data_IF_068696731841
#
_entry.id   IF_068696731841
#
_cell.length_a   1.000
_cell.length_b   1.000
_cell.length_c   1.000
_cell.angle_alpha   90.00
_cell.angle_beta   90.00
_cell.angle_gamma   90.00
#
_symmetry.space_group_name_H-M   'P 1'
#
loop_
_entity.id
_entity.type
_entity.pdbx_description
1 polymer ?
#
# COMPACT_ATOMS: atom_id res chain seq x y z
N UNK A 1 6.94 17.46 -7.48
CA UNK A 1 5.72 17.96 -6.66
C UNK A 1 5.02 16.83 -7.29
N UNK A 2 4.49 16.26 -7.32
CA UNK A 2 3.21 15.16 -7.94
C UNK A 2 2.27 15.31 -7.35
N UNK A 3 1.09 16.15 -8.05
CA UNK A 3 -0.46 16.16 -7.88
C UNK A 3 -0.90 15.06 -7.54
N UNK A 4 -1.09 14.43 -6.37
CA UNK A 4 -2.25 14.06 -6.21
C UNK A 4 -3.67 14.60 -6.34
N UNK A 5 -4.79 14.23 -7.46
CA UNK A 5 -5.76 14.80 -8.09
C UNK A 5 -6.67 14.38 -7.30
N UNK A 6 -7.31 14.97 -6.75
CA UNK A 6 -8.70 14.61 -6.13
C UNK A 6 -9.85 14.36 -6.90
N UNK A 7 -10.41 13.62 -7.83
CA UNK A 7 -11.74 13.83 -8.80
C UNK A 7 -12.95 13.99 -7.85
N UNK A 8 -13.31 14.83 -8.26
CA UNK A 8 -15.09 14.75 -7.82
C UNK A 8 -16.14 13.69 -8.23
N UNK A 9 -16.93 13.25 -7.61
CA UNK A 9 -17.42 12.37 -7.10
C UNK A 9 -18.45 11.57 -8.04
N UNK A 10 -18.60 10.35 -8.21
CA UNK A 10 -19.48 9.42 -8.90
C UNK A 10 -20.17 9.31 -7.43
N UNK A 11 -21.68 9.60 -7.54
CA UNK A 11 -23.28 9.64 -6.80
C UNK A 11 -23.28 8.51 -5.79
N UNK A 12 -22.29 8.90 -4.75
CA UNK A 12 -22.78 8.00 -3.91
C UNK A 12 -22.12 8.33 -2.45
N UNK A 13 -23.05 9.09 -1.75
CA UNK A 13 -22.63 9.21 -0.48
C UNK A 13 -21.80 9.19 0.82
N UNK A 14 -21.33 8.20 0.69
CA UNK A 14 -21.00 7.27 1.08
C UNK A 14 -18.87 6.71 0.77
N UNK A 15 -18.69 6.97 -0.55
CA UNK A 15 -17.35 6.61 -0.89
C UNK A 15 -16.12 7.40 -1.45
N UNK A 16 -15.28 6.71 -1.12
CA UNK A 16 -13.79 8.13 -1.30
C UNK A 16 -12.90 7.49 -2.06
N UNK A 17 -11.84 7.90 -2.95
CA UNK A 17 -11.31 7.60 -3.73
C UNK A 17 -9.83 8.34 -3.71
N UNK A 18 -9.25 7.66 -4.40
CA UNK A 18 -7.94 8.42 -4.76
C UNK A 18 -7.17 7.83 -5.66
N UNK A 19 -6.63 7.94 -6.70
CA UNK A 19 -6.22 7.90 -8.40
C UNK A 19 -4.56 8.55 -7.95
N UNK A 20 -4.08 7.71 -9.07
CA UNK A 20 -2.35 7.66 -8.77
C UNK A 20 -2.03 7.01 -10.57
N UNK A 21 -0.98 7.77 -10.86
CA UNK A 21 -0.11 7.24 -11.84
C UNK A 21 1.01 6.46 -11.48
N UNK A 22 1.32 5.25 -12.88
CA UNK A 22 2.19 4.38 -12.54
C UNK A 22 2.81 4.13 -13.85
N UNK A 23 3.97 4.53 -14.10
CA UNK A 23 5.18 3.60 -14.72
C UNK A 23 4.59 2.16 -15.26
N UNK A 24 3.87 1.33 -15.03
CA UNK A 24 3.51 0.24 -15.46
C UNK A 24 2.52 -0.25 -16.71
N UNK A 25 2.68 -0.59 -17.45
CA UNK A 25 1.95 -1.12 -18.51
C UNK A 25 0.40 -1.64 -17.90
N UNK A 26 -0.78 -0.99 -18.62
CA UNK A 26 -1.87 -1.86 -17.85
C UNK A 26 -1.97 -3.37 -17.57
N UNK A 27 -1.20 -4.17 -18.64
CA UNK A 27 -1.20 -5.53 -17.88
C UNK A 27 -0.14 -5.61 -16.99
N UNK A 28 0.89 -5.11 -16.74
CA UNK A 28 1.63 -5.17 -15.78
C UNK A 28 1.34 -4.83 -14.54
N UNK A 29 0.10 -3.57 -14.49
CA UNK A 29 -0.16 -3.51 -13.08
C UNK A 29 -1.45 -4.67 -13.23
N UNK A 30 -1.93 -5.19 -14.14
CA UNK A 30 -3.06 -6.03 -14.25
C UNK A 30 -2.35 -7.33 -13.04
N UNK A 31 -1.22 -7.92 -13.79
CA UNK A 31 -0.24 -8.69 -13.03
C UNK A 31 -0.22 -8.44 -11.72
N UNK A 32 0.20 -7.27 -11.15
CA UNK A 32 0.68 -6.54 -10.41
C UNK A 32 -0.73 -6.50 -8.83
N UNK A 33 -1.51 -6.47 -9.49
CA UNK A 33 -2.97 -6.34 -8.50
C UNK A 33 -3.01 -7.42 -8.32
N UNK A 34 -3.53 -8.80 -8.88
CA UNK A 34 -3.29 -10.19 -8.22
C UNK A 34 -3.10 -10.70 -6.99
N UNK A 35 -2.10 -10.29 -6.75
CA UNK A 35 -1.04 -10.21 -5.44
C UNK A 35 -2.03 -9.48 -3.97
N UNK A 36 -3.01 -9.94 -3.94
CA UNK A 36 -4.01 -8.68 -2.97
C UNK A 36 -3.24 -8.79 -1.75
N UNK A 37 -2.35 -9.26 -1.17
CA UNK A 37 -2.15 -9.08 0.38
C UNK A 37 -0.78 -8.21 -0.12
N UNK A 38 -0.20 -8.37 -1.01
CA UNK A 38 0.83 -7.49 -1.25
C UNK A 38 -0.13 -5.81 -1.29
N UNK A 39 -0.80 -5.47 -1.44
CA UNK A 39 -1.84 -4.50 -2.27
C UNK A 39 -2.11 -3.98 -0.88
N UNK A 40 -2.75 -4.70 0.01
CA UNK A 40 -2.99 -4.49 0.88
C UNK A 40 -1.51 -4.22 1.97
N UNK A 41 -0.57 -4.85 2.25
CA UNK A 41 0.14 -4.80 2.94
C UNK A 41 1.43 -3.73 2.55
N UNK A 42 1.20 -2.85 1.51
CA UNK A 42 1.94 -1.42 1.28
C UNK A 42 1.25 -0.79 1.79
N UNK A 43 -0.09 -0.62 2.08
CA UNK A 43 -0.89 0.14 2.90
C UNK A 43 0.30 0.64 4.79
N UNK A 44 0.67 1.54 4.81
CA UNK A 44 1.20 2.49 5.81
C UNK A 44 0.71 2.48 7.16
N UNK A 45 -0.71 2.31 7.12
CA UNK A 45 -1.99 2.41 7.92
C UNK A 45 -2.27 1.26 8.80
N UNK A 46 -1.90 -0.13 7.66
CA UNK A 46 -2.34 -1.85 8.22
C UNK A 46 -1.72 -2.10 9.53
N UNK A 47 -1.53 -2.34 10.48
CA UNK A 47 -0.60 -3.32 11.03
C UNK A 47 -1.26 -4.29 10.98
N UNK A 48 -0.59 -6.02 9.57
CA UNK A 48 -1.40 -7.10 10.49
C UNK A 48 -1.26 -8.02 11.18
N UNK A 49 -2.19 -8.68 11.75
CA UNK A 49 -2.16 -9.47 12.92
C UNK A 49 -2.28 -10.98 12.06
N UNK A 50 -3.01 -10.74 11.41
CA UNK A 50 -3.00 -12.08 10.72
C UNK A 50 -3.51 -12.07 8.64
N UNK A 51 -2.82 -12.67 8.45
CA UNK A 51 -3.42 -12.78 6.78
C UNK A 51 -3.65 -14.40 6.51
N UNK A 52 -4.69 -14.65 6.22
CA UNK A 52 -4.79 -16.37 5.40
C UNK A 52 -5.71 -16.50 4.45
N UNK A 53 -4.83 -16.77 3.60
CA UNK A 53 -5.83 -17.72 2.41
C UNK A 53 -6.35 -19.04 3.04
N UNK A 54 -8.14 -18.67 2.74
CA UNK A 54 -8.99 -19.85 3.04
C UNK A 54 -9.08 -20.75 2.07
N UNK A 55 -9.49 -19.93 0.35
CA UNK A 55 -10.04 -20.81 -0.16
C UNK A 55 -9.76 -19.76 -1.39
N UNK A 56 -9.98 -20.39 -3.02
CA UNK A 56 -9.80 -19.29 -3.46
C UNK A 56 -10.50 -18.06 -3.71
N UNK A 57 -9.49 -16.88 -4.39
CA UNK A 57 -10.21 -15.61 -3.89
C UNK A 57 -11.06 -15.25 -2.68
N UNK A 58 -10.81 -16.02 -1.27
CA UNK A 58 -10.77 -15.76 -0.16
C UNK A 58 -10.04 -15.71 0.89
N UNK A 59 -9.94 -14.67 1.43
CA UNK A 59 -8.85 -14.37 2.49
C UNK A 59 -9.65 -13.89 3.58
N UNK A 60 -8.76 -14.21 4.85
CA UNK A 60 -9.07 -13.89 6.67
C UNK A 60 -8.32 -12.94 6.43
N UNK A 61 -8.51 -11.23 7.05
CA UNK A 61 -7.50 -10.64 7.15
C UNK A 61 -7.50 -9.79 9.24
N UNK A 62 -7.26 -9.63 9.55
CA UNK A 62 -7.04 -9.12 11.16
C UNK A 62 -5.79 -8.02 10.42
N UNK A 63 -6.15 -6.94 11.59
CA UNK A 63 -5.52 -5.92 10.93
C UNK A 63 -5.55 -4.64 12.40
N UNK A 64 -4.87 -4.22 12.77
CA UNK A 64 -5.24 -2.72 13.72
C UNK A 64 -5.03 -2.00 12.52
N UNK A 65 -5.43 -1.31 12.49
CA UNK A 65 -5.61 0.19 11.79
C UNK A 65 -5.30 1.79 12.37
N UNK A 66 -4.15 2.02 12.57
CA UNK A 66 -3.44 3.48 12.94
C UNK A 66 -3.76 4.56 12.26
N UNK A 67 -4.53 4.65 11.44
CA UNK A 67 -5.08 6.05 10.15
C UNK A 67 -5.75 7.05 11.61
N UNK A 68 -5.96 6.58 12.23
CA UNK A 68 -6.77 7.60 13.46
C UNK A 68 -6.25 7.55 15.02
N UNK A 69 -7.29 8.24 15.55
CA UNK A 69 -6.94 7.86 17.33
C UNK A 69 -8.00 7.66 18.28
N UNK A 70 -8.38 6.97 18.61
CA UNK A 70 -7.30 5.89 18.70
C UNK A 70 -7.88 5.26 17.78
N UNK A 71 -6.32 3.78 17.03
CA UNK A 71 -6.70 3.09 16.58
C UNK A 71 -7.81 1.82 16.49
N UNK A 72 -8.07 1.28 15.74
CA UNK A 72 -9.20 0.05 15.80
C UNK A 72 -8.66 -0.87 15.26
N UNK A 73 -9.57 -2.10 15.50
CA UNK A 73 -9.25 -3.45 15.24
C UNK A 73 -10.14 -3.57 14.32
N UNK A 74 -9.82 -4.30 12.82
CA UNK A 74 -10.42 -4.79 11.96
C UNK A 74 -10.10 -6.27 11.61
N UNK A 75 -11.44 -7.13 12.12
CA UNK A 75 -11.31 -8.82 11.86
C UNK A 75 -12.39 -9.18 11.17
N UNK A 76 -11.97 -9.74 9.43
CA UNK A 76 -13.05 -9.60 8.37
C UNK A 76 -12.36 -10.54 7.58
N UNK A 77 -13.38 -11.56 6.53
CA UNK A 77 -13.63 -11.60 5.44
C UNK A 77 -13.26 -11.39 4.23
N UNK A 78 -12.38 -11.32 3.58
CA UNK A 78 -12.34 -10.64 2.11
C UNK A 78 -12.82 -11.78 1.05
N UNK A 79 -13.53 -11.07 0.25
CA UNK A 79 -13.93 -11.95 -1.13
C UNK A 79 -13.51 -11.58 -2.84
N UNK A 80 -12.29 -11.66 -3.16
CA UNK A 80 -11.84 -11.25 -4.72
C UNK A 80 -13.03 -11.45 -5.89
N UNK A 81 -13.14 -10.63 -6.29
CA UNK A 81 -13.72 -10.00 -7.69
C UNK A 81 -12.55 -10.24 -9.03
N UNK A 82 -12.40 -10.09 -9.84
CA UNK A 82 -11.34 -10.08 -10.76
C UNK A 82 -12.49 -9.99 -12.25
N UNK A 83 -12.32 -8.58 -12.56
CA UNK A 83 -13.21 -7.95 -14.09
C UNK A 83 -12.05 -7.54 -14.76
N UNK A 84 -12.40 -7.71 -16.34
CA UNK A 84 -11.20 -7.45 -16.90
C UNK A 84 -10.23 -5.88 -16.81
N UNK A 85 -10.84 -4.79 -16.26
CA UNK A 85 -9.85 -3.55 -15.60
C UNK A 85 -10.48 -3.00 -14.20
N UNK A 86 -11.22 -4.00 -13.39
CA UNK A 86 -11.35 -3.79 -12.17
C UNK A 86 -11.15 -5.14 -11.48
N UNK A 87 -10.70 -4.92 -9.52
CA UNK A 87 -10.35 -5.96 -8.73
C UNK A 87 -11.12 -5.42 -7.67
N UNK A 88 -12.57 -6.07 -7.21
CA UNK A 88 -13.37 -5.53 -6.42
C UNK A 88 -13.03 -6.79 -4.97
N UNK A 89 -12.62 -6.12 -4.16
CA UNK A 89 -12.21 -6.67 -2.78
C UNK A 89 -13.98 -6.56 -1.79
N UNK A 90 -14.72 -7.43 -1.65
CA UNK A 90 -15.99 -7.41 -1.16
C UNK A 90 -15.38 -7.62 0.48
N UNK A 91 -15.71 -7.02 1.21
CA UNK A 91 -15.69 -7.24 3.09
C UNK A 91 -16.55 -7.91 3.30
N UNK A 92 -16.78 -9.14 4.36
CA UNK A 92 -17.84 -9.54 4.99
C UNK A 92 -17.57 -9.11 6.63
N UNK A 93 -18.18 -7.96 6.74
CA UNK A 93 -18.19 -7.68 8.51
C UNK A 93 -17.55 -6.15 8.63
N UNK A 94 -17.61 -5.15 9.25
CA UNK A 94 -17.05 -3.86 9.39
C UNK A 94 -17.63 -3.01 8.66
N UNK A 95 -17.33 -2.12 8.37
CA UNK A 95 -17.76 -0.89 8.10
C UNK A 95 -17.64 -0.92 6.53
N UNK A 96 -16.31 -1.00 6.25
CA UNK A 96 -16.59 -1.35 4.54
C UNK A 96 -16.79 -2.27 3.97
N UNK A 97 -17.69 -2.03 2.82
CA UNK A 97 -18.53 -2.82 2.02
C UNK A 97 -17.88 -3.17 1.12
N UNK A 98 -17.12 -2.73 0.51
CA UNK A 98 -16.05 -2.73 -0.40
C UNK A 98 -14.88 -2.16 -0.87
N UNK A 99 -13.60 -2.41 -1.37
CA UNK A 99 -11.84 -1.74 -2.09
C UNK A 99 -12.42 -2.09 -3.60
N UNK A 100 -12.74 -1.08 -4.52
CA UNK A 100 -12.16 -1.55 -6.13
C UNK A 100 -10.74 -0.90 -6.26
N UNK A 101 -10.23 -1.28 -7.39
CA UNK A 101 -9.19 -0.98 -7.46
C UNK A 101 -8.84 -1.05 -8.85
N UNK A 102 -9.05 -0.28 -10.09
CA UNK A 102 -9.64 0.22 -10.87
C UNK A 102 -8.43 0.70 -11.94
N UNK A 103 -8.36 0.06 -13.15
CA UNK A 103 -7.18 -0.30 -13.86
C UNK A 103 -7.36 0.71 -15.24
N UNK A 104 -7.05 1.67 -15.94
CA UNK A 104 -6.80 2.27 -16.93
C UNK A 104 -5.70 3.00 -17.50
N UNK A 105 -5.60 2.83 -18.77
CA UNK A 105 -4.74 3.19 -19.93
C UNK A 105 -4.37 4.78 -19.41
N UNK A 106 -2.91 5.26 -18.95
CA UNK A 106 -2.26 6.59 -19.13
C UNK A 106 -1.41 6.80 -20.35
N UNK A 107 -1.23 8.34 -20.69
CA UNK A 107 0.02 8.42 -21.74
C UNK A 107 1.30 8.37 -21.00
N UNK A 108 1.50 8.01 -19.80
CA UNK A 108 3.18 7.25 -19.54
C UNK A 108 2.89 6.00 -18.68
N UNK A 109 2.12 5.00 -18.67
CA UNK A 109 2.29 3.79 -18.20
C UNK A 109 0.36 3.61 -18.44
N UNK A 110 0.22 3.33 -16.67
CA UNK A 110 -1.27 3.40 -16.24
C UNK A 110 -1.60 3.75 -15.18
N UNK A 111 -2.92 4.22 -14.93
CA UNK A 111 -3.41 5.00 -13.97
C UNK A 111 -4.31 3.64 -12.77
N UNK A 112 -4.03 3.84 -11.69
CA UNK A 112 -5.18 3.01 -11.20
C UNK A 112 -5.74 4.14 -10.15
N UNK A 113 -7.18 3.54 -9.88
CA UNK A 113 -7.77 4.45 -9.10
C UNK A 113 -8.55 3.37 -7.94
N UNK A 114 -8.32 4.27 -6.28
CA UNK A 114 -8.87 3.23 -5.56
C UNK A 114 -9.71 3.69 -5.15
N UNK A 115 -10.85 2.75 -4.95
CA UNK A 115 -12.15 3.54 -4.32
C UNK A 115 -13.13 2.41 -3.10
N UNK A 116 -13.04 3.35 -2.14
CA UNK A 116 -13.54 2.77 -0.68
C UNK A 116 -14.82 2.77 -0.78
N UNK A 117 -15.92 1.87 -0.73
CA UNK A 117 -17.47 1.78 -0.35
C UNK A 117 -17.64 1.61 0.81
N UNK A 118 -18.26 2.64 1.68
CA UNK A 118 -18.65 2.16 2.90
C UNK A 118 -20.02 1.84 2.86
N UNK A 119 -20.99 0.83 3.89
CA UNK A 119 -22.23 0.26 3.90
C UNK A 119 -22.89 1.20 4.52
N UNK A 120 -22.88 2.48 5.00
CA UNK A 120 -22.86 2.96 6.11
C UNK A 120 -24.63 3.79 5.65
N UNK A 121 -25.63 3.44 6.86
CA UNK A 121 -26.86 3.94 6.68
C UNK A 121 -26.25 5.99 7.65
N UNK A 122 -27.51 7.01 6.86
CA UNK A 122 -27.15 7.96 7.32
C UNK A 122 -27.01 8.11 9.18
N UNK A 123 -27.92 7.01 9.42
CA UNK A 123 -28.29 6.89 10.98
C UNK A 123 -27.09 5.97 11.68
N UNK A 124 -25.98 5.34 10.74
CA UNK A 124 -24.92 5.01 11.69
C UNK A 124 -23.81 5.75 11.66
N UNK A 125 -23.66 6.30 10.09
CA UNK A 125 -22.54 7.42 9.44
C UNK A 125 -22.08 8.14 10.54
N UNK A 126 -23.06 8.58 11.78
CA UNK A 126 -22.84 9.98 12.51
C UNK A 126 -22.31 9.40 14.04
N UNK A 127 -22.56 7.37 14.12
CA UNK A 127 -21.93 6.88 15.46
C UNK A 127 -20.40 6.39 15.45
N UNK A 128 -20.28 6.44 14.01
CA UNK A 128 -19.24 5.20 13.70
C UNK A 128 -18.08 5.87 12.82
N UNK A 129 -18.03 7.46 12.73
CA UNK A 129 -17.33 8.38 12.26
C UNK A 129 -15.88 8.39 12.60
N UNK A 130 -15.49 7.51 13.76
CA UNK A 130 -14.53 7.63 14.21
C UNK A 130 -13.77 6.16 13.94
N UNK A 131 -14.18 5.44 13.43
CA UNK A 131 -14.24 4.04 12.48
C UNK A 131 -14.32 4.43 10.55
N UNK A 132 -14.13 4.90 10.21
CA UNK A 132 -13.87 5.38 8.94
C UNK A 132 -12.52 5.29 8.59
N UNK A 133 -11.81 4.95 8.02
CA UNK A 133 -10.64 4.41 7.15
C UNK A 133 -10.27 5.59 6.83
N UNK A 134 -9.28 6.34 6.96
CA UNK A 134 -8.97 7.42 6.72
C UNK A 134 -7.54 7.48 6.10
N UNK A 135 -6.96 6.21 5.59
CA UNK A 135 -5.89 5.40 5.43
C UNK A 135 -5.48 6.03 3.73
N UNK A 136 -6.48 5.79 3.22
CA UNK A 136 -6.65 6.05 1.50
C UNK A 136 -5.53 6.58 0.89
N UNK A 137 -5.59 7.64 1.11
CA UNK A 137 -4.39 9.04 0.57
C UNK A 137 -3.11 8.66 0.93
N UNK A 138 -2.58 8.01 1.96
CA UNK A 138 -1.75 7.69 2.56
C UNK A 138 -1.43 5.91 1.38
N UNK A 139 -2.15 4.99 1.48
CA UNK A 139 -2.19 4.23 0.80
C UNK A 139 -2.18 4.23 -0.49
N UNK A 140 -2.39 5.24 -1.43
CA UNK A 140 -2.36 5.58 -2.71
C UNK A 140 -0.98 6.14 -2.56
N UNK A 141 -0.64 6.97 -2.24
CA UNK A 141 0.71 7.44 -2.35
C UNK A 141 2.16 6.45 -2.25
N UNK A 142 1.62 5.36 -1.21
CA UNK A 142 2.75 4.57 -0.95
C UNK A 142 2.74 3.31 -2.18
N UNK A 143 1.94 2.93 -2.17
CA UNK A 143 1.50 2.25 -3.57
C UNK A 143 2.04 2.82 -4.79
N UNK A 144 1.81 4.17 -4.92
CA UNK A 144 2.39 4.63 -6.24
C UNK A 144 3.99 5.10 -6.00
N UNK A 145 4.66 4.81 -4.78
CA UNK A 145 6.34 4.96 -4.69
C UNK A 145 6.63 3.49 -4.82
N UNK A 146 6.31 2.40 -4.30
CA UNK A 146 6.01 1.07 -4.67
C UNK A 146 5.74 0.75 -5.86
N UNK A 147 5.41 0.96 -6.90
CA UNK A 147 5.06 0.34 -8.27
C UNK A 147 5.98 1.16 -9.31
N UNK A 148 6.91 2.37 -8.67
CA UNK A 148 7.89 3.17 -9.48
C UNK A 148 9.42 2.32 -9.37
N UNK A 149 8.97 1.84 -7.92
CA UNK A 149 10.25 1.34 -7.75
C UNK A 149 10.12 -0.12 -8.05
N UNK A 150 9.14 -0.95 -8.22
CA UNK A 150 8.77 -1.95 -8.55
C UNK A 150 9.68 -2.02 -10.14
N UNK A 151 8.80 -0.88 -11.17
CA UNK A 151 9.22 -1.07 -12.26
C UNK A 151 10.80 -1.22 -12.46
N UNK A 152 11.54 -0.15 -11.51
CA UNK A 152 12.81 -0.14 -11.91
C UNK A 152 13.52 -1.50 -11.29
N UNK A 153 13.18 -1.94 -10.37
CA UNK A 153 14.18 -3.07 -9.39
C UNK A 153 13.56 -4.55 -9.41
N UNK A 154 12.35 -4.80 -10.12
CA UNK A 154 11.41 -6.39 -10.03
C UNK A 154 12.52 -7.10 -10.74
N UNK A 155 12.96 -6.50 -11.93
CA UNK A 155 14.07 -7.51 -12.88
C UNK A 155 15.03 -8.26 -11.97
N UNK A 156 15.47 -7.68 -11.06
CA UNK A 156 15.99 -8.19 -9.97
C UNK A 156 15.55 -9.39 -9.31
N UNK A 157 16.67 -10.50 -8.89
CA UNK A 157 16.07 -12.10 -8.25
C UNK A 157 16.04 -11.38 -6.62
N UNK A 158 17.08 -11.09 -6.78
CA UNK A 158 17.45 -10.30 -4.76
C UNK A 158 16.63 -9.37 -4.60
N UNK A 159 16.27 -8.08 -5.56
CA UNK A 159 15.30 -7.45 -5.16
C UNK A 159 13.74 -8.06 -4.54
N UNK A 160 13.06 -8.98 -5.11
CA UNK A 160 12.05 -9.51 -5.51
C UNK A 160 12.19 -10.47 -4.01
N UNK A 161 13.10 -11.27 -3.81
CA UNK A 161 13.00 -12.09 -2.63
C UNK A 161 13.33 -11.49 -1.43
N UNK A 162 14.17 -9.70 -1.18
CA UNK A 162 13.96 -9.02 -0.22
C UNK A 162 12.74 -8.73 0.11
N UNK A 163 11.78 -8.20 -1.12
CA UNK A 163 10.29 -7.18 -0.53
C UNK A 163 9.49 -8.61 -0.44
N UNK A 164 9.73 -9.58 -0.56
CA UNK A 164 8.33 -10.93 -0.14
C UNK A 164 8.61 -11.06 1.03
N UNK A 165 10.30 -11.46 0.99
CA UNK A 165 10.43 -12.09 2.69
C UNK A 165 10.75 -11.44 3.77
N UNK A 166 10.55 -10.26 3.61
CA UNK A 166 11.72 -9.08 4.80
C UNK A 166 10.87 -7.93 4.83
N UNK A 167 10.24 -6.81 4.01
CA UNK A 167 9.87 -6.11 3.27
C UNK A 167 8.06 -5.64 3.70
N UNK A 168 7.63 -7.23 2.99
CA UNK A 168 5.98 -7.18 3.39
C UNK A 168 5.66 -8.09 4.73
N UNK A 169 5.93 -9.00 4.85
CA UNK A 169 5.81 -9.19 6.44
C UNK A 169 6.15 -8.16 7.39
N UNK A 170 7.15 -7.25 7.05
CA UNK A 170 7.57 -5.96 8.70
C UNK A 170 6.19 -5.22 8.77
N UNK A 171 6.00 -5.24 9.95
CA UNK A 171 4.96 -4.01 10.61
C UNK A 171 5.66 -2.92 10.16
N UNK A 172 3.95 -1.70 9.50
CA UNK A 172 4.79 -0.56 9.06
C UNK A 172 5.86 0.07 9.95
N UNK A 173 5.98 0.40 11.27
CA UNK A 173 7.14 0.84 12.23
C UNK A 173 8.10 -0.20 11.70
N UNK A 174 8.37 -1.21 11.91
CA UNK A 174 9.51 -1.62 11.31
C UNK A 174 10.36 -1.54 10.30
N UNK A 175 8.97 -0.99 9.12
CA UNK A 175 10.04 -0.68 7.80
C UNK A 175 10.78 0.69 7.78
N UNK A 176 10.08 1.75 8.56
CA UNK A 176 10.57 2.73 9.06
C UNK A 176 11.82 3.26 9.68
N UNK A 177 12.21 1.81 10.71
CA UNK A 177 12.98 1.50 11.72
C UNK A 177 13.98 1.43 10.93
N UNK A 178 13.76 0.35 9.59
CA UNK A 178 14.63 -0.26 9.08
C UNK A 178 15.57 0.65 8.19
N UNK A 179 14.86 1.22 7.24
CA UNK A 179 15.37 2.52 6.85
C UNK A 179 16.00 3.48 7.57
N UNK A 180 15.45 4.12 8.42
CA UNK A 180 16.58 4.84 9.32
C UNK A 180 18.03 4.29 9.78
N UNK A 181 17.89 3.09 9.90
CA UNK A 181 19.54 2.33 10.05
C UNK A 181 19.85 1.87 9.17
N UNK A 182 19.60 1.91 7.92
CA UNK A 182 20.31 1.76 6.50
C UNK A 182 20.89 3.37 6.12
N UNK A 183 20.05 4.14 6.28
CA UNK A 183 20.60 5.59 6.13
C UNK A 183 21.94 6.01 7.44
N UNK A 184 21.85 5.42 8.42
CA UNK A 184 22.64 5.82 9.71
C UNK A 184 23.95 4.60 9.12
N UNK A 185 24.11 3.85 9.07
CA UNK A 185 25.17 2.72 8.62
C UNK A 185 25.42 2.90 6.82
N UNK A 186 24.87 3.81 6.01
CA UNK A 186 25.17 4.69 4.78
C UNK A 186 26.28 5.84 5.10
N UNK A 187 26.10 6.38 6.09
CA UNK A 187 26.77 7.34 6.25
C UNK A 187 27.72 7.29 7.26
N UNK A 188 28.05 6.16 8.26
CA UNK A 188 29.07 5.45 8.77
C UNK A 188 29.91 5.13 7.70
N UNK A 189 30.20 4.23 7.20
CA UNK A 189 30.40 3.54 5.63
C UNK A 189 31.40 5.44 5.02
N UNK A 190 30.44 6.18 4.94
CA UNK A 190 30.99 7.26 4.19
C UNK A 190 32.08 7.97 4.60
N UNK A 191 31.93 7.76 6.32
CA UNK A 191 32.99 8.76 7.50
C UNK A 191 33.95 7.97 7.18
N UNK A 192 34.00 6.52 7.42
CA UNK A 192 35.22 5.62 7.32
C UNK A 192 36.07 5.80 6.12
N UNK A 193 35.25 5.54 5.04
CA UNK A 193 36.01 5.63 3.81
C UNK A 193 37.21 6.80 4.04
N UNK A 194 35.94 8.15 4.56
CA UNK A 194 36.43 9.71 4.37
C UNK A 194 37.84 9.62 5.55
N UNK A 195 37.65 8.72 6.40
CA UNK A 195 38.66 9.20 7.63
C UNK A 195 40.38 8.01 6.55
N UNK A 196 39.51 6.83 6.25
CA UNK A 196 40.95 5.98 5.78
C UNK A 196 41.47 6.85 4.67
N UNK A 197 40.99 7.40 3.26
CA UNK A 197 41.47 8.60 2.35
C UNK A 197 42.21 9.68 2.96
N UNK A 198 41.96 10.12 3.97
CA UNK A 198 42.66 11.16 5.02
C UNK A 198 44.04 11.04 5.62
N UNK A 199 43.54 9.57 6.13
CA UNK A 199 45.18 8.93 6.90
C UNK A 199 46.10 8.41 5.94
N UNK A 200 45.43 8.41 4.32
CA UNK A 200 46.36 7.50 3.17
C UNK A 200 47.15 8.97 3.06
N UNK A 201 46.37 9.99 2.25
CA UNK A 201 47.00 11.09 1.77
C UNK A 201 47.71 11.72 2.80
N UNK A 202 47.94 11.57 4.50
CA UNK A 202 49.18 12.17 5.18
C UNK A 202 50.02 11.37 5.34
N UNK A 203 50.16 9.42 5.26
CA UNK A 203 50.73 8.90 5.80
C UNK A 203 51.32 8.07 4.35
N UNK A 204 51.39 8.59 3.69
CA UNK A 204 51.45 7.84 2.35
C UNK A 204 52.53 8.93 0.95
#
# INVERSE_FOLDING_TARGET
MNEVAAVAPISAEDAAWATINTPLSVDELKIFCQDIERLFRINPMLEFNAWEKMADNRYHMAVKNISQEPPFEVDVELNVEHQPDEIIVHYNGGLKKQTIFRIEPSEFGSKLTLIDEYGLSEAESNKNINEVDKSLVNWADYLQRYLISWKKWSRHGWWRWYMKRIWQPMKPTGRRITYMFLWITLVEIALIILGAGIYWSEYT
#
